data_IF_449583821780
#
_entry.id   IF_449583821780
#
_cell.length_a   1.000
_cell.length_b   1.000
_cell.length_c   1.000
_cell.angle_alpha   90.00
_cell.angle_beta   90.00
_cell.angle_gamma   90.00
#
_symmetry.space_group_name_H-M   'P 1'
#
loop_
_entity.id
_entity.type
_entity.pdbx_description
1 polymer ?
#
# COMPACT_ATOMS: atom_id res chain seq x y z
N UNK A 1 -77.22 37.02 14.13
CA UNK A 1 -76.13 36.34 12.66
C UNK A 1 -74.94 36.71 12.75
N UNK A 2 -73.88 36.24 13.18
CA UNK A 2 -72.86 36.70 13.35
C UNK A 2 -71.80 35.78 12.39
N UNK A 3 -71.42 36.83 11.31
CA UNK A 3 -70.19 36.92 10.29
C UNK A 3 -69.51 35.77 10.55
N UNK A 4 -69.07 34.48 10.90
CA UNK A 4 -67.52 34.23 10.90
C UNK A 4 -66.17 34.46 9.81
N UNK A 5 -65.34 35.71 9.98
CA UNK A 5 -64.34 36.08 8.79
C UNK A 5 -63.48 34.63 9.33
N UNK A 6 -63.59 33.73 8.40
CA UNK A 6 -62.18 33.20 8.35
C UNK A 6 -60.86 33.88 7.45
N UNK A 7 -59.97 33.98 8.29
CA UNK A 7 -58.90 34.58 7.68
C UNK A 7 -57.98 33.44 7.03
N UNK A 8 -58.14 33.82 5.82
CA UNK A 8 -56.91 32.35 5.33
C UNK A 8 -55.42 32.60 5.05
N UNK A 9 -55.12 32.20 6.50
CA UNK A 9 -53.66 32.14 6.21
C UNK A 9 -52.79 32.34 4.87
N UNK A 10 -51.92 33.36 4.38
CA UNK A 10 -51.63 32.58 2.71
C UNK A 10 -49.74 32.59 3.52
N UNK A 11 -49.62 30.99 3.72
CA UNK A 11 -48.24 30.76 3.84
C UNK A 11 -47.41 31.18 2.70
N UNK A 12 -46.98 32.16 2.71
CA UNK A 12 -45.50 32.61 1.91
C UNK A 12 -44.63 31.47 1.44
N UNK A 13 -44.63 30.71 0.57
CA UNK A 13 -42.63 30.32 0.22
C UNK A 13 -42.04 31.03 0.22
N UNK A 14 -41.27 31.59 0.55
CA UNK A 14 -40.09 32.20 0.23
C UNK A 14 -39.37 31.15 -0.47
N UNK A 15 -39.31 31.77 -1.65
CA UNK A 15 -38.31 31.00 -2.95
C UNK A 15 -36.56 31.44 -2.67
N UNK A 16 -35.84 30.27 -2.98
CA UNK A 16 -34.26 30.89 -2.65
C UNK A 16 -33.73 31.99 -3.94
N UNK A 17 -33.15 33.11 -3.24
CA UNK A 17 -32.49 34.02 -4.16
C UNK A 17 -31.58 33.51 -4.90
N UNK A 18 -31.61 33.93 -6.71
CA UNK A 18 -30.22 33.41 -7.30
C UNK A 18 -28.85 34.37 -6.69
N UNK A 19 -28.79 35.13 -5.80
CA UNK A 19 -27.63 35.11 -5.23
C UNK A 19 -27.07 34.13 -3.99
N UNK A 20 -27.95 33.83 -3.26
CA UNK A 20 -28.01 32.88 -2.36
C UNK A 20 -27.59 31.41 -3.37
N UNK A 21 -28.15 31.47 -3.95
CA UNK A 21 -27.48 29.48 -4.65
C UNK A 21 -26.54 30.21 -5.38
N UNK A 22 -25.96 31.12 -6.12
CA UNK A 22 -24.68 30.99 -6.35
C UNK A 22 -23.64 31.22 -4.86
N UNK A 23 -23.76 31.66 -3.70
CA UNK A 23 -22.99 31.87 -3.05
C UNK A 23 -22.77 30.03 -2.20
N UNK A 24 -24.03 29.56 -2.48
CA UNK A 24 -23.76 28.08 -1.76
C UNK A 24 -23.01 27.16 -2.90
N UNK A 25 -23.43 27.39 -3.74
CA UNK A 25 -22.48 26.51 -5.17
C UNK A 25 -21.00 27.28 -5.02
N UNK A 26 -20.73 28.40 -4.98
CA UNK A 26 -19.20 28.62 -4.54
C UNK A 26 -18.56 27.79 -3.33
N UNK A 27 -19.24 27.80 -2.20
CA UNK A 27 -18.72 27.71 -1.04
C UNK A 27 -18.57 25.97 -1.06
N UNK A 28 -19.51 25.26 -1.85
CA UNK A 28 -19.63 23.87 -2.11
C UNK A 28 -17.97 23.37 -3.00
N UNK A 29 -18.40 24.51 -3.84
CA UNK A 29 -16.86 23.90 -5.03
C UNK A 29 -15.70 24.08 -4.11
N UNK A 30 -15.50 24.88 -3.11
CA UNK A 30 -14.58 25.62 -2.32
C UNK A 30 -13.85 24.36 -1.58
N UNK A 31 -15.35 24.14 -0.76
CA UNK A 31 -15.04 22.26 0.41
C UNK A 31 -14.30 21.23 -0.40
N UNK A 32 -15.40 21.56 -1.84
CA UNK A 32 -14.81 19.74 -2.49
C UNK A 32 -13.69 19.79 -3.06
N UNK A 33 -12.94 21.09 -2.86
CA UNK A 33 -11.41 21.10 -3.84
C UNK A 33 -10.39 20.83 -2.22
N UNK A 34 -10.97 21.21 -1.55
CA UNK A 34 -10.06 20.73 -0.15
C UNK A 34 -10.05 19.45 0.01
N UNK A 35 -11.68 18.84 0.52
CA UNK A 35 -11.73 17.31 0.29
C UNK A 35 -10.86 16.49 -0.69
N UNK A 36 -10.18 17.13 -1.89
CA UNK A 36 -10.10 16.17 -3.03
C UNK A 36 -8.37 15.86 -2.64
N UNK A 37 -7.69 17.25 -2.09
CA UNK A 37 -6.05 17.36 -1.42
C UNK A 37 -5.90 15.97 -0.49
N UNK A 38 -6.64 16.18 0.52
CA UNK A 38 -6.63 14.64 1.58
C UNK A 38 -6.72 13.68 1.53
N UNK A 39 -7.52 13.44 0.25
CA UNK A 39 -7.87 12.00 -0.11
C UNK A 39 -6.97 11.67 -0.63
N UNK A 40 -6.77 12.28 -1.56
CA UNK A 40 -5.42 12.06 -3.08
C UNK A 40 -3.72 11.64 -1.84
N UNK A 41 -3.61 12.23 -0.82
CA UNK A 41 -2.88 12.21 0.15
C UNK A 41 -2.94 11.27 1.10
N UNK A 42 -4.05 10.58 1.50
CA UNK A 42 -4.54 9.19 2.01
C UNK A 42 -4.33 8.50 1.16
N UNK A 43 -4.94 7.96 0.16
CA UNK A 43 -4.84 7.08 -1.04
C UNK A 43 -3.12 6.76 -0.72
N UNK A 44 -2.35 7.70 -1.46
CA UNK A 44 -0.99 7.41 -1.61
C UNK A 44 0.07 6.53 0.09
N UNK A 45 -0.33 7.01 0.93
CA UNK A 45 -0.14 6.99 2.00
C UNK A 45 -0.29 5.18 2.69
N UNK A 46 -1.53 5.21 2.26
CA UNK A 46 -2.33 3.47 2.00
C UNK A 46 -1.71 2.64 1.01
N UNK A 47 -1.49 2.94 0.14
CA UNK A 47 -0.93 2.53 -1.02
C UNK A 47 0.67 1.91 -0.65
N UNK A 48 1.59 2.68 -0.15
CA UNK A 48 2.63 2.65 0.38
C UNK A 48 2.44 1.19 1.46
N UNK A 49 1.83 1.29 2.58
CA UNK A 49 1.69 0.78 3.65
C UNK A 49 1.07 -0.90 2.68
N UNK A 50 0.00 -0.90 2.30
CA UNK A 50 0.01 -2.17 1.66
C UNK A 50 0.91 -2.88 0.81
N UNK A 51 1.76 -2.04 0.23
CA UNK A 51 2.67 -2.32 -0.60
C UNK A 51 4.09 -2.95 0.33
N UNK A 52 4.20 -2.21 1.60
CA UNK A 52 5.47 -2.69 2.20
C UNK A 52 4.84 -4.29 3.23
N UNK A 53 3.10 -4.20 3.17
CA UNK A 53 2.91 -5.33 4.29
C UNK A 53 2.91 -6.44 3.02
N UNK A 54 2.43 -6.34 1.86
CA UNK A 54 2.75 -7.20 0.49
C UNK A 54 4.20 -7.84 0.62
N UNK A 55 4.95 -7.15 0.50
CA UNK A 55 6.54 -7.41 -0.15
C UNK A 55 6.95 -8.94 1.80
N UNK A 56 6.38 -8.11 2.78
CA UNK A 56 6.68 -8.73 4.21
C UNK A 56 5.81 -9.71 4.45
N UNK A 57 4.54 -10.23 4.26
CA UNK A 57 3.94 -11.38 3.78
C UNK A 57 5.03 -12.57 2.68
N UNK A 58 5.75 -12.33 1.59
CA UNK A 58 6.42 -12.72 0.78
C UNK A 58 7.22 -13.37 1.11
N UNK A 59 7.60 -12.70 2.35
CA UNK A 59 8.97 -12.77 2.85
C UNK A 59 8.54 -13.98 4.08
N UNK A 60 7.64 -13.78 4.65
CA UNK A 60 7.19 -14.86 5.52
C UNK A 60 6.97 -16.21 4.91
N UNK A 61 6.34 -16.12 3.52
CA UNK A 61 5.96 -16.94 3.05
C UNK A 61 6.98 -17.43 2.68
N UNK A 62 7.72 -17.01 1.85
CA UNK A 62 8.92 -17.66 1.59
C UNK A 62 9.78 -18.70 2.67
N UNK A 63 10.10 -17.90 4.03
CA UNK A 63 10.79 -19.11 4.92
C UNK A 63 9.86 -19.72 5.77
N UNK A 64 8.41 -19.69 5.52
CA UNK A 64 7.33 -20.89 5.76
C UNK A 64 7.63 -22.05 5.43
N UNK A 65 7.74 -21.81 3.93
CA UNK A 65 7.82 -22.80 2.75
C UNK A 65 9.12 -23.22 2.84
N UNK A 66 10.14 -23.13 3.40
CA UNK A 66 11.89 -23.09 3.52
C UNK A 66 11.71 -24.40 4.86
N UNK A 67 11.40 -23.47 6.20
CA UNK A 67 11.22 -24.14 7.28
C UNK A 67 10.49 -25.40 7.22
N UNK A 68 9.18 -25.72 6.49
CA UNK A 68 8.25 -27.02 6.45
C UNK A 68 9.01 -27.74 4.99
N UNK A 69 9.87 -27.73 4.80
CA UNK A 69 10.82 -28.24 3.43
C UNK A 69 9.71 -28.52 2.38
N UNK A 70 8.61 -27.21 1.89
CA UNK A 70 7.82 -27.84 0.81
C UNK A 70 8.66 -28.64 -0.62
N UNK A 71 8.51 -29.41 -0.81
CA UNK A 71 8.79 -30.08 -2.33
C UNK A 71 10.83 -30.33 -1.96
N UNK A 72 10.83 -29.88 -0.94
CA UNK A 72 12.40 -30.70 -0.37
C UNK A 72 13.28 -29.31 -0.86
N UNK A 73 12.98 -28.17 -1.01
CA UNK A 73 13.34 -26.85 -1.46
C UNK A 73 13.58 -26.05 -0.63
N UNK A 74 14.54 -25.02 -1.11
CA UNK A 74 14.83 -23.33 -0.56
C UNK A 74 13.60 -22.64 -1.34
N UNK A 75 13.65 -21.42 -0.58
CA UNK A 75 12.38 -20.52 -1.30
C UNK A 75 13.36 -19.73 -0.92
N UNK A 76 13.05 -18.75 -1.73
CA UNK A 76 13.41 -17.27 -1.54
C UNK A 76 13.03 -15.81 -2.24
N UNK A 77 13.23 -14.72 -2.07
CA UNK A 77 12.42 -13.58 -2.46
C UNK A 77 13.70 -12.58 -3.37
N UNK A 78 13.25 -12.64 -4.52
CA UNK A 78 13.78 -12.02 -5.99
C UNK A 78 13.33 -10.49 -5.56
N UNK A 79 13.36 -8.97 -5.61
CA UNK A 79 13.18 -7.91 -5.72
C UNK A 79 13.46 -6.69 -7.33
N UNK A 80 12.42 -6.44 -7.77
CA UNK A 80 12.89 -5.50 -9.03
C UNK A 80 11.59 -4.41 -7.69
N UNK A 81 12.08 -3.59 -9.02
CA UNK A 81 11.21 -2.09 -8.53
C UNK A 81 10.07 -1.90 -8.39
N UNK A 82 9.38 -2.53 -8.90
CA UNK A 82 7.87 -2.63 -8.92
C UNK A 82 6.97 -4.08 -8.66
N UNK A 83 8.23 -5.22 -7.81
CA UNK A 83 7.42 -6.70 -7.76
C UNK A 83 8.18 -6.74 -6.73
N UNK A 84 7.78 -8.33 -5.92
CA UNK A 84 8.92 -8.95 -5.23
C UNK A 84 8.08 -10.47 -5.86
N UNK A 85 9.39 -11.31 -6.31
CA UNK A 85 9.26 -12.68 -6.54
C UNK A 85 9.51 -13.57 -5.72
N UNK A 86 8.76 -14.25 -5.67
CA UNK A 86 8.97 -15.52 -4.54
C UNK A 86 9.46 -16.92 -5.23
N UNK A 87 10.30 -17.21 -5.58
CA UNK A 87 11.17 -18.43 -6.09
C UNK A 87 11.54 -19.79 -5.46
N UNK A 88 11.82 -20.97 -6.17
CA UNK A 88 12.31 -21.83 -5.62
C UNK A 88 13.03 -22.08 -5.87
N UNK A 89 14.56 -22.62 -5.30
CA UNK A 89 15.83 -22.67 -5.54
C UNK A 89 16.90 -21.83 -4.52
N UNK A 90 18.42 -22.30 -5.18
CA UNK A 90 19.37 -21.51 -4.91
C UNK A 90 19.52 -20.12 -5.39
N UNK A 91 19.06 -19.68 -7.00
CA UNK A 91 19.03 -18.67 -7.20
C UNK A 91 17.95 -18.29 -8.02
N UNK A 92 17.39 -16.41 -8.20
CA UNK A 92 16.13 -16.26 -8.84
C UNK A 92 16.56 -16.47 -10.54
N UNK A 93 16.10 -17.38 -11.16
CA UNK A 93 15.80 -17.51 -13.01
C UNK A 93 14.76 -16.60 -13.18
N UNK A 94 14.73 -15.56 -13.84
CA UNK A 94 13.54 -14.93 -14.77
C UNK A 94 12.73 -15.85 -15.75
N UNK A 95 11.90 -16.18 -15.84
CA UNK A 95 10.63 -16.65 -16.34
C UNK A 95 10.50 -18.10 -15.94
N UNK A 96 11.04 -18.37 -14.60
CA UNK A 96 10.74 -20.31 -14.64
C UNK A 96 9.16 -20.11 -14.23
N UNK A 97 8.75 -21.74 -14.42
CA UNK A 97 7.63 -21.47 -14.19
C UNK A 97 7.22 -21.85 -12.63
N UNK A 98 8.28 -22.17 -11.43
CA UNK A 98 7.55 -21.94 -9.91
C UNK A 98 7.81 -20.68 -9.70
N UNK A 99 8.54 -19.81 -10.26
CA UNK A 99 8.10 -18.28 -9.79
C UNK A 99 6.42 -17.40 -9.68
N UNK A 100 6.45 -17.01 -8.58
CA UNK A 100 5.18 -16.29 -8.09
C UNK A 100 5.52 -15.06 -8.14
N UNK A 101 4.92 -14.28 -8.84
CA UNK A 101 4.86 -12.73 -8.93
C UNK A 101 4.03 -12.31 -8.41
N UNK A 102 4.35 -11.14 -7.12
CA UNK A 102 3.43 -10.56 -6.49
C UNK A 102 3.72 -8.96 -6.66
N UNK A 103 3.19 -8.03 -7.55
CA UNK A 103 3.03 -7.07 -7.83
C UNK A 103 2.00 -5.82 -6.95
N UNK A 104 3.37 -4.61 -6.42
CA UNK A 104 3.27 -3.95 -5.30
C UNK A 104 2.29 -2.94 -6.08
N UNK A 105 1.90 -1.63 -5.83
CA UNK A 105 1.04 -0.63 -6.19
C UNK A 105 1.68 -0.11 -7.49
N UNK A 106 1.31 0.66 -8.47
CA UNK A 106 2.04 1.04 -9.60
C UNK A 106 2.65 2.78 -9.05
N UNK A 107 2.02 3.19 -8.01
CA UNK A 107 2.34 4.21 -7.30
C UNK A 107 3.75 4.30 -6.11
N UNK A 108 3.79 3.06 -5.92
CA UNK A 108 5.10 2.97 -5.44
C UNK A 108 6.19 1.93 -5.81
N UNK A 109 7.35 1.92 -5.31
CA UNK A 109 8.68 1.36 -5.75
C UNK A 109 9.66 1.15 -4.47
N UNK A 110 10.03 0.15 -4.86
CA UNK A 110 11.15 -0.68 -3.93
C UNK A 110 12.54 0.36 -4.70
N UNK A 111 12.92 1.15 -3.40
CA UNK A 111 14.23 2.55 -4.44
C UNK A 111 15.68 1.90 -3.73
N UNK A 112 15.22 1.14 -2.71
CA UNK A 112 16.57 0.66 -2.25
C UNK A 112 16.53 -0.59 -1.10
N UNK A 113 17.94 -1.59 -1.86
CA UNK A 113 17.89 -2.76 -1.39
C UNK A 113 19.00 -2.89 -0.84
N UNK A 114 19.41 -3.17 1.02
CA UNK A 114 20.36 -3.16 1.30
C UNK A 114 21.01 -4.37 2.34
N UNK A 115 21.04 -5.34 1.90
CA UNK A 115 21.33 -6.32 2.38
C UNK A 115 22.78 -6.50 2.77
N UNK A 116 23.02 -7.82 3.73
CA UNK A 116 24.63 -7.93 4.18
C UNK A 116 25.28 -8.82 3.31
N UNK A 117 25.31 -9.77 2.51
CA UNK A 117 25.28 -10.28 1.44
C UNK A 117 25.46 -9.38 -0.16
N UNK A 118 24.59 -8.04 -0.09
CA UNK A 118 24.61 -7.27 -1.17
C UNK A 118 23.70 -8.07 -2.48
N UNK A 119 23.28 -8.03 -3.61
CA UNK A 119 22.40 -8.22 -4.58
C UNK A 119 21.12 -7.28 -4.17
N UNK A 120 19.92 -8.55 -4.92
CA UNK A 120 18.55 -8.13 -4.03
C UNK A 120 17.35 -9.40 -4.47
N UNK A 121 17.72 -10.09 -3.77
CA UNK A 121 17.40 -11.37 -3.43
C UNK A 121 17.75 -11.72 -1.76
N UNK A 122 16.77 -12.87 -1.39
CA UNK A 122 16.82 -12.96 0.07
C UNK A 122 16.55 -14.41 0.32
N UNK A 123 17.71 -15.64 1.02
CA UNK A 123 17.47 -16.75 1.01
C UNK A 123 16.87 -17.15 2.20
N UNK A 124 16.46 -18.30 3.00
CA UNK A 124 16.05 -18.73 4.14
C UNK A 124 16.82 -20.25 4.31
N UNK A 125 17.35 -20.47 5.58
CA UNK A 125 18.16 -21.59 5.54
C UNK A 125 17.35 -22.59 5.83
N UNK A 126 16.84 -23.84 5.82
CA UNK A 126 15.92 -25.00 6.05
C UNK A 126 16.45 -25.41 7.73
N UNK A 127 15.36 -25.98 7.84
CA UNK A 127 15.65 -26.39 9.65
C UNK A 127 15.24 -24.76 10.38
N UNK A 128 16.09 -23.85 10.33
CA UNK A 128 16.26 -22.63 11.46
C UNK A 128 15.35 -21.46 10.59
N UNK A 129 14.99 -21.27 9.67
CA UNK A 129 14.47 -20.05 8.91
C UNK A 129 15.02 -19.04 8.76
N UNK A 130 16.17 -19.05 9.38
CA UNK A 130 17.22 -17.99 9.31
C UNK A 130 17.87 -17.62 8.00
N UNK A 131 18.74 -16.37 7.84
CA UNK A 131 19.19 -15.91 6.37
C UNK A 131 20.50 -15.20 6.71
N UNK A 132 21.32 -15.48 5.79
CA UNK A 132 22.43 -14.28 5.80
C UNK A 132 21.93 -13.54 5.07
N UNK A 133 20.97 -13.03 4.45
CA UNK A 133 20.51 -11.74 3.69
C UNK A 133 19.79 -10.91 3.98
N UNK A 134 19.95 -10.74 5.87
CA UNK A 134 19.69 -9.60 6.56
C UNK A 134 19.62 -8.18 5.96
N UNK A 135 18.87 -7.43 6.81
CA UNK A 135 19.50 -5.88 5.89
C UNK A 135 17.93 -4.94 6.52
N UNK A 136 18.17 -4.33 5.03
CA UNK A 136 17.12 -3.47 5.28
C UNK A 136 16.35 -3.34 3.24
N UNK A 137 15.01 -2.62 3.33
CA UNK A 137 14.32 -3.11 2.00
C UNK A 137 13.74 -1.17 2.14
N UNK A 138 13.95 -0.61 1.58
CA UNK A 138 12.85 0.61 1.06
C UNK A 138 12.27 0.96 0.30
N UNK A 139 11.03 0.99 0.63
CA UNK A 139 9.90 1.32 -0.12
C UNK A 139 9.56 2.96 -0.28
N UNK A 140 9.36 3.45 -1.62
CA UNK A 140 8.67 5.23 -1.81
C UNK A 140 7.79 5.26 -2.30
N UNK A 141 7.26 6.47 -2.66
CA UNK A 141 5.84 6.78 -3.60
C UNK A 141 7.04 7.13 -5.12
N UNK A 142 6.60 6.60 -5.57
CA UNK A 142 6.71 6.78 -7.21
C UNK A 142 6.84 8.65 -7.19
N UNK A 143 7.95 9.18 -7.69
CA UNK A 143 7.37 10.63 -7.75
C UNK A 143 7.27 11.47 -6.33
N UNK A 144 7.64 10.90 -5.36
CA UNK A 144 7.96 11.41 -3.76
C UNK A 144 8.65 10.64 -2.93
N UNK A 145 10.00 10.64 -3.35
CA UNK A 145 10.78 9.68 -2.02
C UNK A 145 11.20 10.19 -0.63
N UNK A 146 10.19 11.45 -0.64
CA UNK A 146 10.11 12.40 0.94
C UNK A 146 9.53 11.02 1.96
N UNK A 147 8.25 10.10 1.02
CA UNK A 147 7.33 9.19 1.82
C UNK A 147 7.91 7.85 1.43
N UNK A 148 8.63 7.40 2.62
CA UNK A 148 9.19 5.80 2.67
C UNK A 148 8.88 5.45 3.97
N UNK A 149 8.71 3.84 3.46
CA UNK A 149 8.52 2.91 4.74
C UNK A 149 9.77 1.92 4.26
N UNK A 150 10.52 1.22 5.46
CA UNK A 150 11.72 0.48 5.35
C UNK A 150 10.99 -1.07 5.94
N UNK A 151 11.46 -1.87 5.62
CA UNK A 151 11.43 -3.39 5.91
C UNK A 151 12.81 -3.66 6.49
N UNK A 152 12.66 -4.17 7.70
CA UNK A 152 13.83 -4.50 8.45
C UNK A 152 13.83 -6.19 8.15
N UNK A 153 14.87 -6.81 7.73
CA UNK A 153 14.96 -8.24 8.00
C UNK A 153 16.15 -8.94 9.22
N UNK A 154 16.22 -9.26 9.83
CA UNK A 154 17.03 -10.03 10.81
C UNK A 154 17.55 -11.21 10.25
N UNK A 155 18.89 -11.57 11.11
CA UNK A 155 19.52 -12.92 10.52
C UNK A 155 18.63 -13.75 11.51
N UNK A 156 17.26 -13.84 11.62
CA UNK A 156 16.73 -14.92 12.47
C UNK A 156 15.68 -15.26 11.32
N UNK A 157 15.32 -14.66 10.05
CA UNK A 157 14.82 -14.53 9.19
C UNK A 157 13.54 -13.82 9.13
N UNK A 158 13.13 -13.24 10.75
CA UNK A 158 12.18 -12.49 11.08
C UNK A 158 12.13 -10.93 9.88
N UNK A 159 10.89 -10.73 9.07
CA UNK A 159 11.03 -9.61 8.58
C UNK A 159 10.06 -8.64 9.08
N UNK A 160 9.94 -6.98 9.73
CA UNK A 160 8.87 -6.21 9.94
C UNK A 160 9.20 -4.60 9.79
N UNK A 161 8.38 -4.32 9.57
CA UNK A 161 7.98 -2.82 9.11
C UNK A 161 9.04 -1.94 10.66
N UNK A 162 9.98 -1.13 10.01
CA UNK A 162 10.22 0.31 10.73
C UNK A 162 9.12 1.58 10.64
#
# INVERSE_FOLDING_TARGET
>A
MLKKIIVKNRSYKEGFSLSELLISVGVMVLLLGLIFTVFSSFNKKEALSKSTDIVISVLNEARQLTLFSKDDAIYGVHFDTNQAVLFKGESYLEGDESNIYFKINPVVEITTINLAEGGSEVFFNRLTGETEDYGSITLSLSGDTSKTSAILINQSGLSFKE
#
